data_IF_850589509676
#
_entry.id   IF_850589509676
#
_cell.length_a   1.000
_cell.length_b   1.000
_cell.length_c   1.000
_cell.angle_alpha   90.00
_cell.angle_beta   90.00
_cell.angle_gamma   90.00
#
_symmetry.space_group_name_H-M   'P 1'
#
loop_
_entity.id
_entity.type
_entity.pdbx_description
1 polymer ?
#
# COMPACT_ATOMS: atom_id res chain seq x y z
N UNK A 1 14.60 -12.60 -5.85
CA UNK A 1 13.63 -12.30 -5.37
C UNK A 1 12.99 -11.38 -6.32
N UNK A 2 12.65 -12.40 -8.12
CA UNK A 2 11.32 -11.99 -9.11
C UNK A 2 10.37 -11.37 -8.12
N UNK A 3 10.50 -9.47 -8.41
CA UNK A 3 8.96 -9.03 -7.95
C UNK A 3 7.89 -9.18 -8.55
N UNK A 4 6.96 -9.23 -7.55
CA UNK A 4 5.77 -9.23 -8.25
C UNK A 4 5.30 -8.69 -9.28
N UNK A 5 4.50 -8.45 -10.47
CA UNK A 5 4.32 -7.47 -11.48
C UNK A 5 2.39 -7.12 -11.39
N UNK A 6 2.53 -5.95 -10.86
CA UNK A 6 0.84 -5.61 -11.23
C UNK A 6 0.16 -5.11 -12.20
N UNK A 7 -0.83 -6.03 -12.92
CA UNK A 7 -1.31 -5.62 -13.93
C UNK A 7 -2.72 -5.25 -13.93
N UNK A 8 -3.49 -5.22 -12.64
CA UNK A 8 -4.60 -4.71 -12.68
C UNK A 8 -4.30 -3.67 -11.55
N UNK A 9 -4.52 -2.28 -12.34
CA UNK A 9 -4.58 -1.28 -10.90
C UNK A 9 -5.34 -0.20 -11.14
N UNK A 10 -6.05 0.26 -10.23
CA UNK A 10 -7.52 0.97 -10.50
C UNK A 10 -7.03 2.16 -9.51
N UNK A 11 -7.89 2.92 -9.88
CA UNK A 11 -7.27 4.64 -8.97
C UNK A 11 -8.43 5.28 -9.20
N UNK A 12 -9.33 6.06 -7.61
CA UNK A 12 -10.51 6.64 -7.36
C UNK A 12 -9.67 7.56 -7.22
N UNK A 13 -9.56 8.99 -7.95
CA UNK A 13 -9.40 10.19 -7.25
C UNK A 13 -10.00 10.83 -6.34
N UNK A 14 -10.98 10.26 -6.31
CA UNK A 14 -12.21 11.29 -5.66
C UNK A 14 -12.56 10.79 -4.24
N UNK A 15 -11.93 9.65 -3.67
CA UNK A 15 -11.92 8.95 -2.79
C UNK A 15 -10.29 9.12 -2.17
N UNK A 16 -9.80 9.10 -3.24
CA UNK A 16 -8.03 9.35 -2.85
C UNK A 16 -7.58 7.37 -2.50
N UNK A 17 -8.20 6.81 -3.14
CA UNK A 17 -7.89 5.33 -3.01
C UNK A 17 -6.81 4.71 -4.60
N UNK A 18 -5.85 4.12 -4.65
CA UNK A 18 -5.10 3.51 -5.15
C UNK A 18 -5.37 1.72 -4.84
N UNK A 19 -5.70 1.25 -5.81
CA UNK A 19 -5.47 -0.58 -5.63
C UNK A 19 -4.63 -1.19 -6.71
N UNK A 20 -3.23 -2.45 -6.31
CA UNK A 20 -3.17 -3.23 -6.83
C UNK A 20 -3.06 -4.11 -6.60
N UNK A 21 -3.41 -4.95 -8.00
CA UNK A 21 -3.44 -6.77 -7.70
C UNK A 21 -1.90 -7.40 -8.55
N UNK A 22 -1.67 -8.18 -7.52
CA UNK A 22 -0.78 -8.76 -8.32
C UNK A 22 -1.17 -10.02 -9.33
N UNK A 23 -0.22 -10.43 -10.33
CA UNK A 23 -1.03 -11.22 -11.29
C UNK A 23 -0.25 -12.18 -11.58
N UNK A 24 1.15 -12.10 -11.17
CA UNK A 24 2.64 -13.26 -11.10
C UNK A 24 3.64 -13.09 -10.16
N UNK A 25 4.27 -14.09 -9.58
CA UNK A 25 5.17 -13.91 -8.91
C UNK A 25 5.17 -13.60 -7.47
N UNK A 26 5.97 -13.47 -6.86
CA UNK A 26 6.11 -13.31 -5.31
C UNK A 26 4.82 -14.32 -4.71
N UNK A 27 3.75 -13.70 -4.32
CA UNK A 27 2.73 -14.15 -3.05
C UNK A 27 2.27 -15.31 -3.82
N UNK A 28 1.76 -14.88 -5.35
CA UNK A 28 1.17 -16.18 -6.18
C UNK A 28 2.39 -17.28 -6.45
N UNK A 29 3.62 -17.11 -6.58
CA UNK A 29 4.18 -18.23 -6.46
C UNK A 29 4.16 -18.98 -5.12
N UNK A 30 4.50 -18.30 -4.41
CA UNK A 30 4.13 -19.28 -2.75
C UNK A 30 3.11 -19.88 -2.44
N UNK A 31 2.04 -19.64 -3.46
CA UNK A 31 0.78 -20.43 -3.41
C UNK A 31 -0.55 -19.59 -3.25
N UNK A 32 -0.75 -18.31 -3.35
CA UNK A 32 -1.75 -17.75 -2.79
C UNK A 32 -2.21 -17.68 -4.65
N UNK A 33 -3.74 -17.77 -4.30
CA UNK A 33 -4.59 -17.37 -6.03
C UNK A 33 -4.99 -16.06 -6.24
N UNK A 34 -4.92 -15.09 -4.98
CA UNK A 34 -4.83 -13.53 -5.41
C UNK A 34 -4.27 -12.58 -4.13
N UNK A 35 -3.64 -11.68 -4.74
CA UNK A 35 -3.46 -10.44 -3.77
C UNK A 35 -3.59 -9.03 -3.71
N UNK A 36 -4.47 -8.28 -3.14
CA UNK A 36 -4.51 -7.32 -3.77
C UNK A 36 -3.82 -6.16 -2.95
N UNK A 37 -2.98 -5.12 -2.99
CA UNK A 37 -3.19 -4.15 -2.09
C UNK A 37 -3.78 -2.87 -2.26
N UNK A 38 -4.79 -2.56 -1.03
CA UNK A 38 -5.40 -1.07 -1.37
C UNK A 38 -4.65 -0.38 -0.63
N UNK A 39 -4.41 1.22 -1.42
CA UNK A 39 -3.94 2.25 -0.16
C UNK A 39 -5.05 3.49 -0.01
N UNK A 40 -5.70 3.79 0.94
CA UNK A 40 -6.58 4.84 0.83
C UNK A 40 -5.87 6.13 2.02
N UNK A 41 -5.89 7.29 2.01
CA UNK A 41 -5.51 8.70 1.99
C UNK A 41 -6.89 8.98 2.49
N UNK A 42 -6.51 9.11 3.86
CA UNK A 42 -8.28 9.94 4.64
C UNK A 42 -7.96 11.01 4.86
N UNK A 43 -8.47 12.26 4.49
CA UNK A 43 -8.03 13.53 5.65
C UNK A 43 -8.45 13.75 6.77
N UNK A 44 -8.22 14.19 7.63
CA UNK A 44 -7.98 14.23 9.10
C UNK A 44 -8.87 15.89 9.33
N UNK A 45 -9.23 15.91 9.97
CA UNK A 45 -10.40 17.73 9.65
C UNK A 45 -10.79 18.39 8.50
N UNK A 46 -11.20 19.76 8.49
CA UNK A 46 -11.55 20.06 7.51
C UNK A 46 -10.52 20.80 6.76
N UNK A 47 -9.65 20.97 7.03
CA UNK A 47 -8.30 22.08 6.88
C UNK A 47 -7.30 21.12 5.52
N UNK A 48 -7.32 20.03 6.08
CA UNK A 48 -6.43 18.93 4.92
C UNK A 48 -4.97 19.06 5.64
N UNK A 49 -4.89 19.37 6.92
CA UNK A 49 -3.38 19.43 7.46
C UNK A 49 -2.92 18.30 7.59
N UNK A 50 -3.57 17.04 7.86
CA UNK A 50 -3.30 15.68 8.45
C UNK A 50 -3.79 14.73 7.09
N UNK A 51 -3.74 13.27 7.71
CA UNK A 51 -4.28 12.77 7.28
C UNK A 51 -3.90 11.40 7.80
N UNK A 52 -4.43 9.93 7.36
CA UNK A 52 -4.37 8.61 7.78
C UNK A 52 -4.35 8.19 6.30
N UNK A 53 -3.15 7.01 6.71
CA UNK A 53 -2.85 6.54 5.66
C UNK A 53 -3.26 4.99 5.91
N UNK A 54 -3.78 4.80 5.02
CA UNK A 54 -5.01 3.15 5.95
C UNK A 54 -4.23 2.40 4.80
N UNK A 55 -3.53 1.26 4.92
CA UNK A 55 -3.10 0.03 3.65
C UNK A 55 -3.88 -1.11 4.10
N UNK A 56 -4.41 -1.99 3.05
CA UNK A 56 -5.36 -2.98 3.12
C UNK A 56 -4.79 -4.31 2.48
N UNK A 57 -4.50 -5.23 2.53
CA UNK A 57 -3.78 -6.35 2.17
C UNK A 57 -5.10 -7.36 1.69
N UNK A 58 -5.79 -7.72 0.92
CA UNK A 58 -6.47 -8.80 0.43
C UNK A 58 -5.59 -9.88 -0.50
N UNK A 59 -6.08 -11.02 0.17
CA UNK A 59 -5.83 -12.20 -0.67
C UNK A 59 -6.58 -13.61 -0.45
N UNK A 60 -6.28 -14.51 -1.21
CA UNK A 60 -7.09 -15.78 -1.40
C UNK A 60 -5.85 -16.69 -1.32
N UNK A 61 -6.41 -18.05 -0.48
CA UNK A 61 -5.46 -19.20 -0.67
C UNK A 61 -6.39 -20.10 -0.55
N UNK A 62 -5.53 -21.56 -0.73
CA UNK A 62 -6.65 -22.73 -1.16
C UNK A 62 -6.35 -23.62 0.29
N UNK A 63 -7.28 -23.91 0.93
CA UNK A 63 -6.96 -24.44 1.92
C UNK A 63 -6.08 -25.47 2.21
N UNK A 64 -5.42 -26.20 1.06
CA UNK A 64 -3.83 -26.57 1.86
C UNK A 64 -2.63 -25.74 1.51
N UNK A 65 -2.77 -24.61 1.74
CA UNK A 65 -1.87 -23.40 1.77
C UNK A 65 -1.82 -22.39 3.03
N UNK A 66 -3.00 -22.79 3.88
CA UNK A 66 -2.91 -21.99 4.96
C UNK A 66 -1.67 -21.77 6.10
N UNK A 67 -1.05 -22.49 6.03
CA UNK A 67 0.41 -22.47 6.48
C UNK A 67 1.23 -21.23 6.04
N UNK A 68 0.34 -20.75 5.07
CA UNK A 68 1.69 -19.44 4.38
C UNK A 68 1.27 -18.13 5.03
N UNK A 69 -0.19 -18.05 5.28
CA UNK A 69 -0.88 -17.16 5.77
C UNK A 69 -0.39 -15.92 6.18
N UNK A 70 0.24 -16.28 7.38
CA UNK A 70 1.34 -15.60 8.59
C UNK A 70 2.19 -14.75 7.81
N UNK A 71 2.44 -14.87 6.42
CA UNK A 71 3.73 -14.32 6.03
C UNK A 71 3.09 -13.22 5.27
N UNK A 72 1.60 -12.56 4.96
CA UNK A 72 0.93 -11.25 4.72
C UNK A 72 1.75 -10.67 5.95
N UNK A 73 2.26 -9.27 5.48
CA UNK A 73 2.48 -8.57 7.34
C UNK A 73 2.14 -7.09 6.40
N UNK A 74 0.99 -5.94 7.04
CA UNK A 74 0.91 -5.19 7.15
C UNK A 74 2.40 -3.88 7.14
N UNK A 75 3.15 -4.60 8.07
CA UNK A 75 4.22 -3.80 8.28
C UNK A 75 5.09 -3.12 7.43
N UNK A 76 5.78 -3.81 6.29
CA UNK A 76 6.17 -3.39 5.03
C UNK A 76 5.45 -2.20 4.55
N UNK A 77 4.40 -2.13 4.22
CA UNK A 77 3.24 -0.68 4.05
C UNK A 77 3.35 -0.07 4.67
N UNK A 78 3.55 0.16 5.90
CA UNK A 78 3.43 1.45 6.94
C UNK A 78 4.44 1.50 7.52
N UNK A 79 6.45 0.44 6.91
CA UNK A 79 7.86 1.32 6.69
C UNK A 79 7.66 2.41 5.43
N UNK A 80 7.22 1.88 4.16
CA UNK A 80 6.86 2.77 3.17
C UNK A 80 6.01 4.29 3.52
N UNK A 81 5.26 3.82 4.08
CA UNK A 81 4.25 5.39 4.72
C UNK A 81 4.97 6.28 5.52
N UNK A 82 5.77 5.76 6.50
CA UNK A 82 6.46 6.49 7.33
C UNK A 82 7.88 6.96 6.46
N UNK A 83 8.07 6.36 5.79
CA UNK A 83 9.49 6.98 4.70
C UNK A 83 9.19 7.93 3.76
N UNK A 84 7.93 7.77 3.38
CA UNK A 84 7.63 8.65 2.29
C UNK A 84 7.33 10.19 3.22
N UNK A 85 6.39 10.02 4.19
CA UNK A 85 5.95 11.37 5.24
C UNK A 85 7.08 11.79 5.59
N UNK A 86 7.76 11.05 6.15
CA UNK A 86 9.39 12.30 6.60
C UNK A 86 9.67 12.43 5.29
N UNK A 87 9.95 11.91 3.88
CA UNK A 87 10.97 12.61 2.67
C UNK A 87 9.39 14.13 2.50
N UNK A 88 8.40 13.60 2.64
CA UNK A 88 7.06 14.60 2.07
C UNK A 88 7.25 16.08 3.21
N UNK A 89 7.62 15.63 4.13
CA UNK A 89 7.52 16.81 5.64
C UNK A 89 9.13 17.54 5.26
N UNK A 90 9.82 16.78 4.78
CA UNK A 90 11.44 17.51 4.51
C UNK A 90 11.61 17.83 3.55
N UNK A 91 10.74 17.96 2.21
CA UNK A 91 10.44 18.49 0.94
C UNK A 91 9.83 19.93 1.21
N UNK A 92 8.65 19.59 2.23
CA UNK A 92 7.74 20.96 2.35
C UNK A 92 8.74 21.72 3.08
N UNK A 93 9.59 21.48 4.12
CA UNK A 93 10.23 22.64 5.07
C UNK A 93 10.67 22.94 4.07
N UNK A 94 11.68 22.42 3.50
CA UNK A 94 13.24 23.63 2.21
C UNK A 94 11.98 24.35 1.15
N UNK A 95 10.87 23.77 0.82
CA UNK A 95 10.13 24.61 0.09
C UNK A 95 10.00 26.31 0.72
N UNK A 96 9.39 25.81 2.27
CA UNK A 96 9.44 27.40 3.25
C UNK A 96 10.45 28.10 3.14
N UNK A 97 11.59 26.97 3.71
CA UNK A 97 12.75 28.26 4.15
C UNK A 97 13.57 29.00 2.81
N UNK A 98 12.98 28.86 1.43
CA UNK A 98 13.24 29.33 -0.01
C UNK A 98 12.04 30.65 -0.28
N UNK A 99 11.04 30.60 0.73
CA UNK A 99 10.29 31.42 0.43
C UNK A 99 10.60 33.00 1.68
#
# INVERSE_FOLDING_TARGET
MKGSLCHEYETDNENYIEEAKGVEGGFLDAGYLSYLVRIEIIPEGSDYDSSIIRSTIEYETDDKCQVNASLISTDLLATIADATTKYLKEQKNQMEELK
#
